data_IF_702874627666
#
_entry.id   IF_702874627666
#
_cell.length_a   1.000
_cell.length_b   1.000
_cell.length_c   1.000
_cell.angle_alpha   90.00
_cell.angle_beta   90.00
_cell.angle_gamma   90.00
#
_symmetry.space_group_name_H-M   'P 1'
#
loop_
_entity.id
_entity.type
_entity.pdbx_description
1 polymer ?
#
# COMPACT_ATOMS: atom_id res chain seq x y z
N UNK A 1 -2.60 36.14 32.06
CA UNK A 1 -1.03 35.73 31.34
C UNK A 1 -0.40 34.61 32.32
N UNK A 2 0.14 33.91 31.73
CA UNK A 2 0.39 33.13 30.12
C UNK A 2 0.50 31.76 30.66
N UNK A 3 0.52 30.91 30.13
CA UNK A 3 0.71 29.51 29.35
C UNK A 3 1.42 28.48 30.69
N UNK A 4 0.14 27.74 30.91
CA UNK A 4 0.98 25.91 31.44
C UNK A 4 1.37 25.54 29.64
N UNK A 5 2.64 25.38 29.72
CA UNK A 5 3.03 24.34 28.23
C UNK A 5 3.60 23.08 29.06
N UNK A 6 2.42 22.30 28.83
CA UNK A 6 3.11 21.06 28.51
C UNK A 6 3.77 20.84 27.73
N UNK A 7 4.90 20.12 27.61
CA UNK A 7 5.13 19.82 26.29
C UNK A 7 4.84 19.01 25.22
N UNK A 8 3.83 19.23 24.90
CA UNK A 8 3.44 18.02 23.85
C UNK A 8 4.42 18.09 22.98
N UNK A 9 5.04 16.96 22.38
CA UNK A 9 5.88 16.58 21.36
C UNK A 9 4.40 15.70 20.84
N UNK A 10 3.56 16.67 19.86
CA UNK A 10 2.76 16.04 19.16
C UNK A 10 3.79 15.53 17.65
N UNK A 11 4.12 14.61 18.37
CA UNK A 11 5.15 13.75 17.42
C UNK A 11 3.49 13.60 16.70
N UNK A 12 3.99 13.69 15.29
CA UNK A 12 2.59 14.07 13.84
C UNK A 12 3.00 12.65 13.47
N UNK A 13 2.48 11.59 14.32
CA UNK A 13 2.83 10.02 13.95
C UNK A 13 1.86 9.58 12.72
N UNK A 14 2.52 9.25 11.83
CA UNK A 14 2.21 8.77 10.85
C UNK A 14 0.84 7.74 11.47
N UNK A 15 -0.31 7.38 10.56
CA UNK A 15 -1.24 6.14 10.74
C UNK A 15 -0.90 5.57 9.49
N UNK A 16 -0.78 4.32 9.64
CA UNK A 16 -0.83 3.27 8.11
C UNK A 16 -1.46 2.32 8.18
N UNK A 17 -1.60 1.35 6.92
CA UNK A 17 -2.61 0.24 7.12
C UNK A 17 -1.41 -1.03 7.35
N UNK A 18 -1.90 -2.14 7.79
CA UNK A 18 -1.40 -2.68 8.02
C UNK A 18 -1.66 -4.60 8.43
N UNK A 19 -1.61 -5.33 7.90
CA UNK A 19 -1.86 -6.67 7.49
C UNK A 19 -0.91 -7.33 6.53
N UNK A 20 -1.44 -8.54 6.04
CA UNK A 20 -1.40 -9.17 5.32
C UNK A 20 -2.22 -10.19 4.46
N UNK A 21 -2.33 -10.25 3.00
CA UNK A 21 -3.19 -11.46 2.28
C UNK A 21 -2.35 -12.25 1.24
N UNK A 22 -2.82 -13.10 0.56
CA UNK A 22 -2.42 -14.08 -0.11
C UNK A 22 -3.27 -14.12 -1.52
N UNK A 23 -4.19 -13.88 -1.11
CA UNK A 23 -5.60 -14.15 -2.25
C UNK A 23 -5.35 -13.20 -3.95
N UNK A 24 -5.21 -12.93 -4.55
CA UNK A 24 -4.99 -12.09 -6.06
C UNK A 24 -6.56 -11.11 -5.91
N UNK A 25 -6.66 -10.01 -6.08
CA UNK A 25 -7.63 -8.80 -5.45
C UNK A 25 -7.86 -8.47 -4.53
N UNK A 26 -7.48 -9.51 -3.17
CA UNK A 26 -7.63 -8.80 -2.14
C UNK A 26 -6.85 -8.21 -1.46
N UNK A 27 -7.11 -6.98 -0.66
CA UNK A 27 -6.54 -6.14 -0.05
C UNK A 27 -5.52 -6.74 1.33
N UNK A 28 -4.77 -5.91 1.91
CA UNK A 28 -3.97 -6.18 3.10
C UNK A 28 -5.28 -5.78 4.46
N UNK A 29 -6.55 -6.13 4.14
CA UNK A 29 -7.36 -5.79 5.16
C UNK A 29 -7.96 -4.06 5.58
N UNK A 30 -8.54 -4.04 6.61
CA UNK A 30 -8.66 -2.29 7.07
C UNK A 30 -7.88 -1.94 8.70
N UNK A 31 -7.22 -3.23 8.75
CA UNK A 31 -6.34 -2.88 10.09
C UNK A 31 -5.40 -1.40 10.01
N UNK A 32 -5.40 -0.71 10.89
CA UNK A 32 -4.42 0.35 10.95
C UNK A 32 -3.52 0.39 12.17
N UNK A 33 -2.36 1.31 12.14
CA UNK A 33 -1.86 1.11 13.13
C UNK A 33 -0.99 2.49 13.07
N UNK A 34 -0.56 3.16 14.31
CA UNK A 34 0.21 4.56 14.69
C UNK A 34 1.49 4.30 14.58
N UNK A 35 2.52 4.92 13.52
CA UNK A 35 3.53 4.48 13.70
C UNK A 35 4.45 5.25 15.03
N UNK A 36 5.86 4.55 15.68
CA UNK A 36 6.19 4.51 16.24
C UNK A 36 7.40 5.53 16.56
N UNK A 37 7.92 5.80 15.06
CA UNK A 37 8.89 6.58 14.84
C UNK A 37 8.68 7.56 13.75
N UNK A 38 9.42 9.27 14.36
CA UNK A 38 9.00 9.94 13.05
C UNK A 38 9.46 9.85 11.50
N UNK A 39 10.71 9.12 11.54
CA UNK A 39 11.09 8.81 10.57
C UNK A 39 10.50 7.62 9.57
N UNK A 40 9.43 6.95 10.46
CA UNK A 40 8.76 5.87 9.44
C UNK A 40 7.84 5.98 8.57
N UNK A 41 8.09 5.50 7.56
CA UNK A 41 7.23 5.67 6.25
C UNK A 41 5.89 4.44 5.97
N UNK A 42 4.56 4.29 5.79
CA UNK A 42 3.90 3.63 5.48
C UNK A 42 4.52 3.01 4.21
N UNK A 43 4.66 1.77 4.26
CA UNK A 43 5.03 0.59 3.37
C UNK A 43 4.10 -0.24 2.61
N UNK A 44 3.53 -0.93 1.05
CA UNK A 44 2.75 -1.84 0.77
C UNK A 44 4.20 -2.54 -0.23
N UNK A 45 3.61 -3.61 0.31
CA UNK A 45 4.89 -4.81 -0.31
C UNK A 45 3.56 -5.64 -1.41
N UNK A 46 3.74 -6.07 -2.51
CA UNK A 46 2.80 -7.15 -3.08
C UNK A 46 3.97 -7.80 -4.62
N UNK A 47 3.83 -9.64 -4.48
CA UNK A 47 5.04 -10.16 -5.18
C UNK A 47 3.53 -11.48 -5.81
N UNK A 48 3.64 -11.52 -7.03
CA UNK A 48 2.63 -12.41 -7.48
C UNK A 48 2.95 -13.79 -7.44
N UNK A 49 2.69 -14.89 -6.50
CA UNK A 49 3.54 -16.18 -6.16
C UNK A 49 3.04 -16.78 -7.60
N UNK A 50 1.58 -16.84 -8.34
CA UNK A 50 1.00 -17.84 -9.07
C UNK A 50 -0.16 -17.15 -9.83
N UNK A 51 -0.71 -17.31 -11.10
CA UNK A 51 -1.57 -17.00 -11.45
C UNK A 51 -3.01 -16.58 -10.61
N UNK A 52 -3.27 -17.11 -9.22
CA UNK A 52 -4.48 -16.99 -8.28
C UNK A 52 -3.79 -16.11 -6.87
N UNK A 53 -2.79 -16.59 -7.01
CA UNK A 53 -2.23 -16.06 -5.60
C UNK A 53 -1.12 -14.58 -5.75
N UNK A 54 -1.45 -13.72 -5.34
CA UNK A 54 -0.76 -12.50 -4.75
C UNK A 54 -0.38 -12.20 -3.49
N UNK A 55 0.96 -12.63 -2.80
CA UNK A 55 1.01 -11.96 -1.24
C UNK A 55 1.02 -10.30 -1.35
N UNK A 56 0.51 -10.18 -0.44
CA UNK A 56 0.72 -8.69 -0.22
C UNK A 56 0.88 -8.45 1.05
N UNK A 57 1.68 -7.37 1.87
CA UNK A 57 1.83 -6.88 3.38
C UNK A 57 1.82 -5.25 3.70
N UNK A 58 1.32 -4.85 4.50
CA UNK A 58 1.53 -3.37 4.64
C UNK A 58 2.04 -3.17 6.42
N UNK A 59 2.74 -1.99 6.40
CA UNK A 59 2.71 -1.39 7.44
C UNK A 59 3.57 -0.01 7.83
N UNK A 60 4.03 0.19 8.57
CA UNK A 60 5.58 1.04 8.97
C UNK A 60 6.85 0.53 8.93
N UNK A 61 7.69 1.26 8.05
CA UNK A 61 9.08 1.18 8.16
C UNK A 61 9.75 2.07 8.17
N UNK A 62 11.16 2.63 8.63
CA UNK A 62 11.70 2.93 8.28
C UNK A 62 12.54 2.80 7.55
N UNK A 63 13.33 1.82 7.87
CA UNK A 63 14.59 0.72 6.98
C UNK A 63 14.07 0.57 5.94
N UNK A 64 13.20 -0.30 5.68
CA UNK A 64 12.45 -0.49 4.63
C UNK A 64 12.63 0.63 3.25
N UNK A 65 11.76 1.73 3.84
CA UNK A 65 11.43 2.49 2.87
C UNK A 65 12.43 3.90 2.73
N UNK A 66 13.61 3.55 3.24
CA UNK A 66 15.30 4.42 3.20
C UNK A 66 15.76 4.74 1.74
N UNK A 67 15.16 3.60 0.83
CA UNK A 67 15.95 4.14 -0.67
C UNK A 67 14.65 4.68 -1.63
N UNK A 68 13.41 4.49 -1.11
CA UNK A 68 12.44 4.48 -2.12
C UNK A 68 11.33 4.90 -1.55
N UNK A 69 11.16 6.00 -0.42
CA UNK A 69 10.54 7.05 -0.17
C UNK A 69 9.53 7.84 -0.99
N UNK A 70 8.50 7.56 -0.38
CA UNK A 70 7.37 8.36 -1.58
C UNK A 70 7.32 7.78 -3.23
N UNK A 71 7.82 6.68 -3.17
CA UNK A 71 8.17 5.99 -4.87
C UNK A 71 7.90 4.50 -4.69
N UNK A 72 7.74 3.90 -5.50
CA UNK A 72 7.49 2.18 -5.47
C UNK A 72 8.82 1.89 -6.74
N UNK A 73 9.23 1.11 -6.00
CA UNK A 73 10.55 -0.16 -7.06
C UNK A 73 9.65 -1.24 -6.98
N UNK A 74 9.71 -1.58 -8.67
CA UNK A 74 9.02 -2.81 -9.20
C UNK A 74 10.77 -3.88 -9.61
N UNK A 75 10.85 -4.86 -9.17
CA UNK A 75 11.59 -6.11 -9.38
C UNK A 75 10.96 -7.70 -9.26
N UNK A 76 11.70 -7.89 -11.07
CA UNK A 76 11.29 -9.76 -10.94
C UNK A 76 12.41 -9.92 -9.95
N UNK A 77 11.77 -11.57 -9.08
CA UNK A 77 12.12 -11.85 -8.26
C UNK A 77 11.62 -13.48 -8.70
N UNK A 78 12.60 -14.42 -9.46
CA UNK A 78 12.47 -15.59 -9.59
C UNK A 78 11.17 -15.70 -10.84
N UNK A 79 11.21 -14.72 -11.43
CA UNK A 79 10.15 -14.55 -12.27
C UNK A 79 8.88 -14.27 -12.18
N UNK A 80 9.19 -13.38 -10.75
CA UNK A 80 7.37 -13.27 -10.02
C UNK A 80 7.77 -11.79 -9.90
N UNK A 81 6.92 -10.70 -10.07
CA UNK A 81 6.84 -9.53 -10.83
C UNK A 81 7.02 -8.71 -8.67
N UNK A 82 7.26 -8.40 -8.67
CA UNK A 82 7.70 -7.81 -6.82
C UNK A 82 7.65 -6.52 -6.61
N UNK A 83 6.42 -5.49 -6.15
CA UNK A 83 5.99 -4.19 -5.96
C UNK A 83 6.11 -3.91 -4.78
N UNK A 84 7.13 -3.28 -4.36
CA UNK A 84 7.53 -2.60 -3.00
C UNK A 84 7.15 -0.98 -2.82
N UNK A 85 6.15 -0.08 -2.59
CA UNK A 85 6.14 1.35 -2.55
C UNK A 85 5.96 1.51 -1.01
N UNK A 86 6.82 3.35 -1.16
CA UNK A 86 6.55 3.54 0.57
C UNK A 86 6.36 4.67 0.31
N UNK A 87 5.60 5.56 0.88
CA UNK A 87 4.73 6.83 1.28
C UNK A 87 4.86 7.45 2.73
N UNK A 88 4.98 8.89 3.13
CA UNK A 88 4.51 9.21 4.14
C UNK A 88 4.28 10.49 4.09
N UNK A 89 3.87 11.25 3.10
CA UNK A 89 3.34 12.67 2.46
C UNK A 89 1.37 12.93 2.84
N UNK A 90 1.15 11.52 3.91
CA UNK A 90 -0.23 11.60 4.67
C UNK A 90 -0.15 10.17 5.24
N UNK A 91 -1.20 10.21 6.29
CA UNK A 91 -2.14 9.04 6.92
C UNK A 91 -2.67 8.18 5.59
N UNK A 92 -2.31 7.05 5.89
CA UNK A 92 -3.04 6.11 4.99
C UNK A 92 -2.86 5.83 3.37
N UNK A 93 -1.55 6.41 3.31
CA UNK A 93 -1.21 6.75 1.52
C UNK A 93 -0.56 5.06 1.38
N UNK A 94 -0.21 4.29 2.34
CA UNK A 94 -0.05 2.77 1.73
C UNK A 94 -1.89 2.22 1.32
N UNK A 95 -2.70 3.12 0.82
CA UNK A 95 -4.24 2.44 0.49
C UNK A 95 -3.59 1.28 -0.75
N UNK A 96 -4.73 0.36 -0.95
CA UNK A 96 -5.10 -0.13 -2.44
C UNK A 96 -5.14 0.88 -3.36
N UNK A 97 -4.36 1.29 -4.45
CA UNK A 97 -4.81 1.81 -5.19
C UNK A 97 -5.36 1.21 -5.97
N UNK A 98 -6.99 1.08 -6.13
CA UNK A 98 -7.81 0.43 -6.79
C UNK A 98 -7.80 0.67 -8.73
N UNK A 99 -7.24 -0.24 -8.84
CA UNK A 99 -7.04 -0.94 -10.61
C UNK A 99 -8.04 -0.97 -10.66
N UNK A 100 -9.39 -0.82 -10.96
CA UNK A 100 -10.41 -0.76 -12.04
C UNK A 100 -10.08 -1.03 -13.64
N UNK A 101 -9.43 -2.56 -13.31
CA UNK A 101 -9.64 -3.21 -14.76
C UNK A 101 -11.26 -3.63 -14.54
N UNK A 102 -11.91 -2.81 -14.84
CA UNK A 102 -13.53 -3.44 -15.03
C UNK A 102 -13.22 -3.33 -16.51
N UNK A 103 -12.79 -4.83 -16.87
CA UNK A 103 -12.66 -5.43 -18.21
C UNK A 103 -14.69 -5.12 -18.63
N UNK A 104 -15.77 -4.19 -18.84
CA UNK A 104 -16.48 -4.28 -20.00
C UNK A 104 -16.03 -4.59 -21.67
N UNK A 105 -15.93 -5.93 -21.64
CA UNK A 105 -15.75 -6.66 -22.98
C UNK A 105 -17.08 -6.98 -23.10
N UNK A 106 -17.86 -6.55 -23.32
CA UNK A 106 -19.21 -7.29 -23.87
C UNK A 106 -20.20 -6.29 -24.54
N UNK A 107 -19.53 -5.80 -25.50
CA UNK A 107 -20.17 -4.84 -26.63
C UNK A 107 -19.48 -4.92 -28.05
N UNK A 108 -19.49 -6.67 -28.60
CA UNK A 108 -19.44 -7.11 -29.95
C UNK A 108 -19.40 -8.60 -29.66
N UNK A 109 -20.57 -9.53 -29.89
CA UNK A 109 -20.87 -10.05 -31.43
C UNK A 109 -22.46 -9.78 -31.80
N UNK A 110 -23.49 -9.08 -31.20
CA UNK A 110 -24.69 -8.74 -32.01
C UNK A 110 -24.96 -7.91 -33.08
N UNK A 111 -23.90 -7.51 -33.52
CA UNK A 111 -24.00 -7.01 -34.94
C UNK A 111 -23.77 -8.02 -36.33
N UNK A 112 -24.12 -8.83 -35.96
CA UNK A 112 -23.77 -10.38 -37.12
C UNK A 112 -24.52 -11.06 -37.43
N UNK A 113 -26.19 -10.85 -36.67
CA UNK A 113 -27.39 -11.17 -36.89
C UNK A 113 -28.54 -10.23 -36.79
N UNK A 114 -28.52 -9.43 -37.45
CA UNK A 114 -29.62 -8.64 -38.41
C UNK A 114 -29.21 -7.46 -39.34
#
# INVERSE_FOLDING_TARGET
MLHTSLPWNVVNSLECYTGFSIIRGQTVGTSKKVCSKESDSCYRAMVDVNLLSTVKKAGCSTIRCYLNRNSCIEQDLFGSKAMFCCCDDRDLCNSASTSFAIIVSVIAPLYFIL
#
